data_IF_897046390842
#
_entry.id   IF_897046390842
#
_cell.length_a   1.000
_cell.length_b   1.000
_cell.length_c   1.000
_cell.angle_alpha   90.00
_cell.angle_beta   90.00
_cell.angle_gamma   90.00
#
_symmetry.space_group_name_H-M   'P 1'
#
loop_
_entity.id
_entity.type
_entity.pdbx_description
1 polymer ?
#
# COMPACT_ATOMS: atom_id res chain seq x y z
N UNK A 1 -8.79 -3.54 -2.53
CA UNK A 1 -7.68 -3.50 -1.82
C UNK A 1 -7.67 -2.42 -1.21
N UNK A 2 -6.72 -2.68 0.20
CA UNK A 2 -6.77 -1.49 0.81
C UNK A 2 -4.94 -1.19 0.36
N UNK A 3 -5.51 0.82 0.28
CA UNK A 3 -3.66 1.31 -0.26
C UNK A 3 -3.33 1.56 1.02
N UNK A 4 -2.00 1.47 1.59
CA UNK A 4 -1.80 1.43 3.03
C UNK A 4 -1.38 3.29 3.01
N UNK A 5 -2.10 4.00 3.30
CA UNK A 5 -1.84 5.42 3.49
C UNK A 5 -2.45 5.57 5.01
N UNK A 6 -1.21 7.09 5.42
CA UNK A 6 -1.13 6.98 6.81
C UNK A 6 -0.10 7.58 7.61
N UNK A 7 0.84 8.70 6.46
CA UNK A 7 1.72 9.73 7.09
C UNK A 7 2.04 11.33 7.05
N UNK A 8 1.26 11.85 8.14
CA UNK A 8 1.79 13.31 7.70
C UNK A 8 3.29 13.25 8.31
N UNK A 9 4.23 13.33 6.64
CA UNK A 9 5.21 14.35 6.58
C UNK A 9 5.66 14.85 5.53
N UNK A 10 5.09 15.16 4.44
CA UNK A 10 5.85 15.46 2.87
C UNK A 10 7.13 16.26 2.96
N UNK A 11 8.30 15.77 3.47
CA UNK A 11 9.75 15.66 2.53
C UNK A 11 10.25 15.33 1.71
N UNK A 12 10.74 15.46 0.76
CA UNK A 12 11.14 15.87 -0.76
C UNK A 12 12.33 14.64 -0.91
N UNK A 13 12.82 14.09 -0.07
CA UNK A 13 13.92 12.81 -0.48
C UNK A 13 13.43 11.73 0.60
N UNK A 14 13.03 10.79 0.74
CA UNK A 14 13.10 8.83 1.01
C UNK A 14 12.48 8.75 2.35
N UNK A 15 10.94 9.32 2.40
CA UNK A 15 9.98 8.75 3.01
C UNK A 15 8.30 8.96 2.62
N UNK A 16 8.39 8.89 1.45
CA UNK A 16 6.98 8.63 0.98
C UNK A 16 6.18 6.91 0.98
N UNK A 17 4.69 7.10 1.69
CA UNK A 17 4.39 6.12 1.93
C UNK A 17 4.91 5.52 0.25
N UNK A 18 4.52 4.13 0.23
CA UNK A 18 4.40 3.38 -0.78
C UNK A 18 3.63 3.47 -1.77
N UNK A 19 2.92 4.51 -1.89
CA UNK A 19 2.19 4.92 -2.99
C UNK A 19 2.09 6.19 -3.47
N UNK A 20 2.80 7.05 -2.42
CA UNK A 20 3.13 8.27 -2.52
C UNK A 20 3.38 8.68 -3.76
N UNK A 21 4.35 8.13 -4.83
CA UNK A 21 4.23 8.32 -6.15
C UNK A 21 3.69 8.01 -7.26
N UNK A 22 2.86 7.10 -6.61
CA UNK A 22 0.98 7.26 -7.47
C UNK A 22 0.86 8.36 -7.43
N UNK A 23 0.18 8.62 -5.91
CA UNK A 23 -0.53 10.05 -5.76
C UNK A 23 0.14 10.72 -6.47
N UNK A 24 1.05 11.41 -6.24
CA UNK A 24 2.16 12.46 -6.49
C UNK A 24 2.29 12.51 -8.14
N UNK A 25 2.16 11.51 -8.96
CA UNK A 25 2.21 11.36 -10.11
C UNK A 25 0.36 11.17 -10.89
N UNK A 26 -0.50 10.95 -10.18
CA UNK A 26 -1.68 11.11 -10.17
C UNK A 26 -2.01 9.55 -11.26
N UNK A 27 -1.31 8.39 -10.97
CA UNK A 27 -1.17 7.74 -11.61
C UNK A 27 -2.22 6.57 -11.54
N UNK A 28 -3.17 6.64 -10.29
CA UNK A 28 -4.60 6.25 -10.52
C UNK A 28 -5.30 7.32 -9.89
N UNK A 29 -6.23 7.79 -10.85
CA UNK A 29 -6.94 9.34 -10.50
C UNK A 29 -8.31 9.05 -10.79
N UNK A 30 -8.95 8.03 -11.07
CA UNK A 30 -9.91 7.82 -11.49
C UNK A 30 -10.17 6.14 -11.08
N UNK A 31 -11.41 5.71 -10.47
CA UNK A 31 -11.96 4.81 -10.10
C UNK A 31 -12.14 3.42 -11.10
N UNK A 32 -12.13 4.20 -12.31
CA UNK A 32 -12.18 2.45 -13.15
C UNK A 32 -10.64 2.21 -13.65
N UNK A 33 -9.45 2.74 -13.05
CA UNK A 33 -8.21 2.34 -12.51
C UNK A 33 -7.91 1.04 -11.42
N UNK A 34 -8.80 1.92 -10.07
CA UNK A 34 -8.35 0.97 -9.32
C UNK A 34 -9.17 -0.06 -9.60
N UNK A 35 -10.59 -0.43 -10.20
CA UNK A 35 -11.23 -1.01 -10.21
C UNK A 35 -10.77 -2.42 -11.08
N UNK A 36 -9.92 -1.97 -12.20
CA UNK A 36 -8.77 -3.23 -12.88
C UNK A 36 -8.11 -3.40 -12.58
N UNK A 37 -7.32 -2.82 -11.56
CA UNK A 37 -6.10 -3.15 -10.57
C UNK A 37 -6.84 -4.19 -9.48
N UNK A 38 -8.25 -3.81 -8.82
CA UNK A 38 -9.26 -4.88 -7.66
C UNK A 38 -9.64 -6.01 -8.77
N UNK A 39 -9.94 -6.38 -9.62
CA UNK A 39 -9.91 -7.32 -11.22
C UNK A 39 -8.77 -8.11 -10.74
N UNK A 40 -7.97 -7.52 -11.56
CA UNK A 40 -6.82 -8.32 -12.12
C UNK A 40 -6.04 -8.61 -10.97
N UNK A 41 -6.18 -7.96 -9.83
CA UNK A 41 -5.20 -8.70 -8.35
C UNK A 41 -5.63 -9.98 -7.90
N UNK A 42 -7.47 -10.27 -8.46
CA UNK A 42 -7.83 -11.39 -8.13
C UNK A 42 -7.51 -12.95 -9.09
N UNK A 43 -7.16 -12.18 -10.23
CA UNK A 43 -6.93 -13.33 -11.20
C UNK A 43 -6.28 -12.29 -12.57
N UNK A 44 -5.43 -12.88 -13.13
CA UNK A 44 -5.34 -12.09 -14.56
C UNK A 44 -6.26 -12.57 -15.57
N UNK A 45 -6.38 -11.28 -16.19
CA UNK A 45 -7.12 -11.13 -16.94
C UNK A 45 -7.09 -10.37 -18.37
N UNK A 46 -8.01 -10.55 -19.38
CA UNK A 46 -7.93 -10.31 -20.90
C UNK A 46 -8.58 -8.90 -20.54
N UNK A 47 -8.29 -7.85 -21.71
CA UNK A 47 -9.18 -6.68 -21.89
C UNK A 47 -10.58 -7.17 -22.26
N UNK A 48 -11.43 -8.10 -22.90
CA UNK A 48 -12.23 -8.72 -23.10
C UNK A 48 -13.01 -9.10 -21.89
N UNK A 49 -12.57 -9.43 -20.73
CA UNK A 49 -12.96 -9.81 -19.36
C UNK A 49 -12.79 -8.86 -18.70
N UNK A 50 -11.95 -7.53 -18.52
CA UNK A 50 -12.31 -6.33 -17.72
C UNK A 50 -13.24 -5.54 -18.30
N UNK A 51 -13.55 -5.62 -19.79
CA UNK A 51 -14.62 -4.69 -20.26
C UNK A 51 -15.92 -5.05 -20.15
N UNK A 52 -15.97 -6.74 -20.06
CA UNK A 52 -17.20 -7.00 -19.53
C UNK A 52 -17.61 -6.92 -17.81
N UNK A 53 -16.69 -6.79 -17.17
CA UNK A 53 -17.30 -7.17 -16.07
C UNK A 53 -17.12 -5.39 -15.20
N UNK A 54 -16.51 -4.36 -15.88
CA UNK A 54 -16.67 -3.00 -15.69
C UNK A 54 -18.01 -2.27 -16.68
N UNK A 55 -18.80 -3.33 -17.45
CA UNK A 55 -19.49 -2.46 -18.42
C UNK A 55 -19.07 -1.43 -19.02
N UNK A 56 -18.10 -1.45 -19.37
CA UNK A 56 -17.16 -0.44 -20.41
C UNK A 56 -16.60 -1.12 -22.08
N UNK A 57 -16.60 -0.57 -22.82
CA UNK A 57 -16.57 -0.20 -23.86
C UNK A 57 -14.71 -1.25 -24.29
N UNK A 58 -14.41 -1.88 -25.04
CA UNK A 58 -13.13 -2.71 -24.86
C UNK A 58 -11.87 -2.12 -25.40
N UNK A 59 -12.33 -0.82 -26.51
CA UNK A 59 -11.46 0.48 -26.55
C UNK A 59 -10.80 1.45 -25.28
N UNK A 60 -11.82 1.72 -24.52
CA UNK A 60 -11.77 2.54 -23.21
C UNK A 60 -11.11 1.83 -22.05
N UNK A 61 -11.29 0.45 -21.87
CA UNK A 61 -10.54 -0.74 -21.01
C UNK A 61 -9.04 -0.89 -21.52
N UNK A 62 -8.68 -0.72 -23.19
CA UNK A 62 -7.76 -0.82 -23.61
C UNK A 62 -7.29 0.08 -23.53
N UNK A 63 -7.51 1.74 -23.34
CA UNK A 63 -6.88 2.53 -23.26
C UNK A 63 -6.05 3.35 -21.63
N UNK A 64 -7.25 2.52 -20.57
CA UNK A 64 -6.71 2.39 -19.62
C UNK A 64 -5.51 1.18 -18.77
N UNK A 65 -6.15 0.39 -19.79
CA UNK A 65 -4.76 -0.85 -19.34
C UNK A 65 -3.14 -0.57 -20.29
N UNK A 66 -3.36 0.35 -21.41
CA UNK A 66 -1.92 0.61 -21.69
C UNK A 66 -0.91 1.71 -20.92
N UNK A 67 -1.78 2.48 -20.33
CA UNK A 67 -1.64 3.84 -19.51
C UNK A 67 -1.12 3.17 -18.32
N UNK A 68 -1.75 2.01 -17.66
CA UNK A 68 -1.10 1.37 -16.41
C UNK A 68 -0.43 0.66 -16.77
N UNK A 69 0.20 0.05 -17.95
CA UNK A 69 1.48 -0.55 -18.21
C UNK A 69 2.63 0.23 -18.60
N UNK A 70 2.57 1.10 -18.79
CA UNK A 70 3.00 2.63 -18.97
C UNK A 70 3.62 3.40 -17.84
N UNK A 71 2.75 3.39 -16.96
CA UNK A 71 3.15 3.72 -15.53
C UNK A 71 3.91 2.19 -14.74
N UNK A 72 3.85 1.13 -15.19
CA UNK A 72 4.24 -0.06 -14.43
C UNK A 72 3.36 -0.36 -13.41
N UNK A 73 1.86 -0.07 -13.38
CA UNK A 73 1.43 -0.63 -12.35
C UNK A 73 0.35 -1.88 -12.86
N UNK A 74 0.66 -2.58 -14.58
CA UNK A 74 0.06 -4.06 -14.64
C UNK A 74 1.20 -4.16 -15.66
N UNK A 75 1.43 -5.62 -15.56
CA UNK A 75 2.12 -6.44 -16.56
C UNK A 75 1.39 -7.40 -17.20
N UNK A 76 1.82 -8.07 -18.49
CA UNK A 76 2.00 -8.92 -19.08
C UNK A 76 2.06 -10.61 -18.28
N UNK A 77 0.86 -10.93 -17.83
CA UNK A 77 1.14 -12.40 -17.18
C UNK A 77 1.52 -13.20 -17.84
N UNK A 78 2.95 -13.91 -17.92
CA UNK A 78 3.87 -14.87 -18.91
C UNK A 78 3.31 -16.33 -18.35
N UNK A 79 2.74 -16.82 -17.20
CA UNK A 79 2.52 -17.75 -16.83
C UNK A 79 1.07 -18.42 -16.71
N UNK A 80 0.09 -17.53 -16.89
CA UNK A 80 -1.46 -18.17 -17.33
C UNK A 80 -1.48 -19.18 -18.57
N UNK A 81 -2.53 -19.87 -18.43
CA UNK A 81 -2.57 -20.74 -19.58
C UNK A 81 -3.12 -20.24 -20.62
N UNK A 82 -2.93 -19.38 -21.41
CA UNK A 82 -3.31 -19.11 -22.89
C UNK A 82 -4.00 -20.18 -23.52
N UNK A 83 -5.88 -19.73 -23.38
CA UNK A 83 -6.71 -20.23 -24.55
C UNK A 83 -6.14 -20.19 -25.48
N UNK A 84 -5.71 -19.13 -26.11
CA UNK A 84 -5.22 -18.98 -27.37
C UNK A 84 -3.72 -17.74 -27.12
N UNK A 85 -3.22 -18.34 -28.46
CA UNK A 85 -1.90 -17.74 -28.66
C UNK A 85 -2.12 -15.78 -28.86
N UNK A 86 -2.70 -14.90 -28.62
CA UNK A 86 -3.48 -13.79 -29.38
C UNK A 86 -3.71 -13.24 -28.23
N UNK A 87 -4.20 -13.86 -26.74
CA UNK A 87 -4.90 -12.90 -25.86
C UNK A 87 -3.76 -12.91 -24.59
N UNK A 88 -4.09 -12.05 -24.24
CA UNK A 88 -2.92 -11.41 -22.91
C UNK A 88 -3.83 -11.15 -22.16
N UNK A 89 -3.07 -12.14 -21.02
CA UNK A 89 -3.64 -11.45 -19.65
C UNK A 89 -3.03 -10.27 -18.72
N UNK A 90 -3.51 -9.90 -18.21
CA UNK A 90 -3.05 -8.33 -17.54
C UNK A 90 -3.24 -9.00 -15.47
N UNK A 91 -1.91 -8.45 -15.29
CA UNK A 91 -1.80 -8.67 -13.77
C UNK A 91 -1.30 -7.43 -12.88
N UNK A 92 -1.33 -7.20 -11.78
CA UNK A 92 -0.41 -5.91 -10.88
C UNK A 92 0.66 -6.33 -11.09
N UNK A 93 1.73 -5.65 -11.79
CA UNK A 93 3.16 -5.27 -11.54
C UNK A 93 4.06 -5.31 -10.03
N UNK A 94 3.25 -5.57 -9.27
CA UNK A 94 3.64 -5.66 -7.64
C UNK A 94 3.41 -6.39 -7.07
N UNK A 95 3.17 -6.79 -5.55
CA UNK A 95 2.47 -7.73 -4.47
C UNK A 95 1.23 -7.41 -4.35
N UNK A 96 0.87 -8.27 -4.18
CA UNK A 96 -0.69 -8.09 -3.63
C UNK A 96 -0.39 -9.33 -2.83
N UNK A 97 -0.88 -8.95 -1.43
CA UNK A 97 -0.82 -10.10 -0.32
C UNK A 97 -2.13 -10.46 0.03
N UNK A 98 -2.07 -12.24 -0.44
CA UNK A 98 -3.69 -12.03 -0.24
C UNK A 98 -4.44 -12.66 1.26
N UNK A 99 -5.62 -12.70 1.75
CA UNK A 99 -6.34 -12.66 2.89
C UNK A 99 -5.32 -13.81 3.66
N UNK A 100 -5.19 -15.18 3.35
CA UNK A 100 -4.78 -15.99 3.59
C UNK A 100 -3.36 -15.97 4.34
N UNK A 101 -2.38 -15.30 3.11
CA UNK A 101 -1.10 -14.94 3.24
C UNK A 101 -0.69 -14.18 4.24
N UNK A 102 -1.88 -13.11 4.91
CA UNK A 102 -1.67 -12.14 5.89
C UNK A 102 -1.43 -12.38 6.85
N UNK A 103 -2.45 -13.37 7.52
CA UNK A 103 -2.43 -13.49 8.92
C UNK A 103 -0.50 -14.46 9.89
N UNK A 104 -0.08 -15.40 8.96
CA UNK A 104 1.26 -15.12 9.72
C UNK A 104 2.02 -14.10 9.39
N UNK A 105 2.17 -13.56 8.53
CA UNK A 105 2.89 -11.86 8.47
C UNK A 105 2.91 -11.36 9.09
N UNK A 106 1.08 -10.83 9.26
CA UNK A 106 0.95 -10.19 10.90
C UNK A 106 1.11 -10.55 12.17
N UNK A 107 1.02 -11.74 12.21
CA UNK A 107 1.73 -12.32 13.46
C UNK A 107 3.12 -12.18 13.89
N UNK A 108 3.82 -11.73 13.46
CA UNK A 108 5.32 -11.28 13.05
C UNK A 108 5.88 -9.75 12.96
N UNK A 109 5.05 -9.40 12.86
CA UNK A 109 4.39 -7.71 12.25
C UNK A 109 4.34 -7.38 13.74
N UNK A 110 3.50 -7.90 14.59
CA UNK A 110 2.93 -7.26 15.27
C UNK A 110 3.62 -7.53 16.40
N UNK A 111 4.78 -8.71 16.52
CA UNK A 111 5.46 -9.11 17.16
C UNK A 111 6.64 -8.71 17.07
N UNK A 112 6.95 -8.09 16.51
CA UNK A 112 8.22 -6.72 16.12
C UNK A 112 7.68 -5.43 16.19
N UNK A 113 6.53 -5.21 16.32
CA UNK A 113 6.24 -3.96 16.41
C UNK A 113 5.77 -3.93 17.83
N UNK A 114 5.21 -4.75 18.77
CA UNK A 114 5.72 -5.07 20.21
C UNK A 114 7.19 -5.37 20.85
N UNK A 115 8.26 -4.90 20.07
CA UNK A 115 9.72 -5.22 20.49
C UNK A 115 9.76 -3.44 20.24
N UNK A 116 9.64 -3.17 19.38
CA UNK A 116 9.68 -1.72 19.10
C UNK A 116 9.06 -0.71 20.08
N UNK A 117 7.77 -0.88 20.58
CA UNK A 117 7.01 -0.34 21.80
C UNK A 117 7.64 -0.19 23.04
N UNK A 118 8.00 -1.56 23.36
CA UNK A 118 9.04 -2.21 24.40
C UNK A 118 10.40 -0.97 24.27
N UNK A 119 10.82 -0.87 23.25
CA UNK A 119 12.15 -0.28 22.92
C UNK A 119 11.96 1.10 23.47
N UNK A 120 10.81 1.49 23.08
CA UNK A 120 10.15 3.21 23.35
C UNK A 120 10.44 3.23 24.93
N UNK A 121 9.02 2.44 25.31
CA UNK A 121 8.78 2.92 26.65
C UNK A 121 10.28 2.79 28.19
N UNK A 122 10.70 1.38 27.43
CA UNK A 122 12.23 1.17 28.57
C UNK A 122 13.09 2.54 28.10
N UNK A 123 13.00 3.46 26.93
CA UNK A 123 13.80 4.43 26.68
C UNK A 123 13.55 5.88 27.20
N UNK A 124 11.95 6.05 27.13
CA UNK A 124 11.43 6.86 27.75
C UNK A 124 12.01 8.18 29.12
N UNK A 125 12.04 7.59 30.13
CA UNK A 125 12.90 8.41 30.97
C UNK A 125 14.01 8.76 30.38
N UNK A 126 15.15 7.99 30.13
CA UNK A 126 16.43 8.62 28.68
C UNK A 126 16.07 9.88 27.72
N UNK A 127 14.71 9.64 27.13
CA UNK A 127 14.56 10.47 26.14
C UNK A 127 13.95 11.90 26.54
N UNK A 128 12.93 12.03 27.46
CA UNK A 128 12.49 12.89 28.51
C UNK A 128 13.74 13.76 29.37
N UNK A 129 14.86 12.89 29.76
CA UNK A 129 16.13 13.66 30.02
C UNK A 129 17.14 14.33 29.41
N UNK A 130 16.90 14.01 27.86
CA UNK A 130 17.63 14.12 26.81
C UNK A 130 16.70 16.07 26.21
N UNK A 131 15.53 15.44 26.26
CA UNK A 131 14.66 16.85 26.22
C UNK A 131 15.24 17.87 27.12
N UNK A 132 15.17 17.45 28.09
CA UNK A 132 15.73 18.42 29.55
C UNK A 132 17.16 19.40 29.12
N UNK A 133 17.63 18.83 28.18
CA UNK A 133 19.33 19.23 27.66
C UNK A 133 18.66 20.34 26.93
N UNK A 134 17.67 19.91 26.42
CA UNK A 134 17.93 21.33 24.99
C UNK A 134 16.57 22.60 25.73
N UNK A 135 16.94 23.30 25.02
CA UNK A 135 16.34 24.49 24.77
C UNK A 135 14.65 24.49 24.73
N UNK A 136 14.30 23.58 24.40
CA UNK A 136 12.95 22.71 23.71
C UNK A 136 11.95 23.02 25.01
N UNK A 137 12.26 22.04 26.42
CA UNK A 137 12.37 22.19 27.38
C UNK A 137 11.98 23.77 27.98
N UNK A 138 13.02 24.34 27.54
CA UNK A 138 13.00 25.83 28.43
C UNK A 138 11.77 26.88 27.52
N UNK A 139 11.31 26.38 26.53
CA UNK A 139 10.24 26.51 25.24
C UNK A 139 8.96 26.39 25.92
N UNK A 140 8.72 25.38 26.65
CA UNK A 140 7.67 25.25 27.34
C UNK A 140 7.36 23.44 26.70
N UNK A 141 8.46 22.68 25.78
CA UNK A 141 7.84 21.84 25.22
C UNK A 141 8.19 20.41 25.69
N UNK A 142 6.99 19.45 25.82
CA UNK A 142 6.80 18.25 26.80
C UNK A 142 7.50 17.22 25.51
N UNK A 143 7.58 16.24 26.95
CA UNK A 143 8.18 14.97 25.88
C UNK A 143 6.98 14.26 25.03
N UNK A 144 5.44 14.62 25.04
CA UNK A 144 4.61 13.99 24.46
C UNK A 144 4.39 14.90 23.34
N UNK A 145 4.72 16.26 22.80
CA UNK A 145 4.76 16.99 21.90
C UNK A 145 6.05 16.53 20.91
N UNK A 146 7.35 16.17 21.21
CA UNK A 146 8.08 15.21 20.30
C UNK A 146 8.13 13.65 20.16
N UNK A 147 7.45 13.44 20.83
CA UNK A 147 6.98 11.43 20.83
C UNK A 147 6.71 11.11 19.14
N UNK A 148 5.41 12.05 18.51
CA UNK A 148 5.76 11.62 17.20
C UNK A 148 7.15 11.81 16.32
N UNK A 149 7.63 12.92 16.66
CA UNK A 149 8.66 13.57 16.16
C UNK A 149 10.17 12.27 15.94
N UNK A 150 10.26 11.79 17.69
CA UNK A 150 11.18 10.92 17.85
C UNK A 150 10.43 9.43 17.41
N UNK A 151 9.20 9.22 17.16
CA UNK A 151 9.05 8.04 16.63
C UNK A 151 9.09 7.96 15.17
N UNK A 152 9.06 8.67 14.49
CA UNK A 152 9.52 8.94 13.00
C UNK A 152 11.09 9.30 12.48
N UNK A 153 11.64 9.70 13.17
CA UNK A 153 12.79 10.06 13.09
C UNK A 153 13.38 8.67 13.41
N UNK A 154 13.68 7.99 14.46
CA UNK A 154 13.66 5.76 14.30
C UNK A 154 13.26 5.29 13.64
N UNK A 155 11.79 5.90 13.29
CA UNK A 155 11.37 4.69 12.02
C UNK A 155 12.50 4.72 10.66
N UNK A 156 12.75 6.40 10.16
CA UNK A 156 13.52 6.89 8.69
C UNK A 156 15.00 5.95 9.17
N UNK A 157 15.96 6.19 10.57
CA UNK A 157 17.01 5.54 10.93
C UNK A 157 16.83 4.08 10.77
N UNK A 158 16.29 3.37 11.47
CA UNK A 158 15.25 1.75 11.13
C UNK A 158 15.65 1.43 9.63
N UNK A 159 14.85 2.14 9.28
CA UNK A 159 15.11 1.71 7.26
C UNK A 159 16.14 2.07 6.89
N UNK A 160 17.11 3.07 7.39
CA UNK A 160 18.40 3.19 6.05
C UNK A 160 19.47 2.06 6.93
N UNK A 161 19.15 2.21 7.96
CA UNK A 161 20.18 0.44 8.52
C UNK A 161 19.81 -0.40 8.10
N UNK A 162 18.38 -1.23 7.87
CA UNK A 162 18.29 -1.92 7.12
C UNK A 162 18.73 -1.90 5.43
N UNK A 163 18.33 -1.31 4.64
CA UNK A 163 19.34 -1.17 3.05
C UNK A 163 20.01 -0.90 3.72
N UNK A 164 21.11 -0.16 4.45
CA UNK A 164 22.37 -0.43 4.47
C UNK A 164 23.15 -1.95 4.65
N UNK A 165 22.59 -2.47 5.04
CA UNK A 165 22.45 -4.25 6.04
C UNK A 165 21.88 -5.08 4.86
N UNK A 166 21.36 -4.72 3.83
CA UNK A 166 20.87 -5.23 3.10
C UNK A 166 19.65 -6.45 3.10
N UNK A 167 19.22 -6.22 4.23
CA UNK A 167 17.82 -6.38 5.11
C UNK A 167 16.50 -6.35 4.19
N UNK A 168 16.63 -4.77 3.65
CA UNK A 168 15.58 -4.37 2.57
C UNK A 168 16.24 -3.67 1.56
N UNK A 169 15.01 -3.48 0.37
CA UNK A 169 16.22 -3.13 -0.70
C UNK A 169 15.54 -1.82 -0.45
N UNK A 170 16.87 -0.79 -1.51
CA UNK A 170 16.45 0.53 -1.71
C UNK A 170 15.01 0.56 -2.89
N UNK A 171 14.33 1.75 -2.90
CA UNK A 171 13.21 1.94 -3.90
C UNK A 171 13.44 1.65 -5.22
N UNK A 172 13.15 1.25 -6.20
CA UNK A 172 13.21 0.93 -7.90
C UNK A 172 12.97 2.21 -7.87
N UNK A 173 13.64 2.75 -9.18
CA UNK A 173 13.28 4.10 -9.54
C UNK A 173 12.68 2.90 -11.26
N UNK A 174 11.45 3.51 -11.18
CA UNK A 174 10.72 3.35 -12.80
C UNK A 174 10.81 4.01 -13.56
N UNK A 175 10.40 3.52 -15.07
CA UNK A 175 10.18 4.17 -16.57
C UNK A 175 9.53 5.95 -16.42
N UNK A 176 8.50 5.99 -15.63
CA UNK A 176 7.84 7.14 -15.42
C UNK A 176 8.84 8.38 -14.08
N UNK A 177 10.18 7.74 -13.96
CA UNK A 177 10.84 8.34 -13.09
C UNK A 177 10.47 8.54 -10.97
N UNK A 178 9.48 7.76 -11.36
CA UNK A 178 9.12 7.45 -9.73
C UNK A 178 10.01 6.68 -8.99
N UNK A 179 10.19 6.48 -7.78
CA UNK A 179 10.89 5.98 -7.04
C UNK A 179 9.71 5.63 -6.09
N UNK A 180 9.86 3.87 -6.15
CA UNK A 180 8.70 3.47 -5.00
C UNK A 180 9.15 1.68 -4.96
N UNK A 181 8.40 0.93 -4.09
CA UNK A 181 7.77 -0.76 -3.79
C UNK A 181 6.61 -0.73 -3.30
N UNK A 182 6.08 -0.94 -4.27
CA UNK A 182 4.41 -0.96 -4.21
C UNK A 182 3.93 -2.89 -3.44
N UNK A 183 3.31 -2.71 -2.54
CA UNK A 183 2.19 -3.79 -2.52
C UNK A 183 0.97 -3.51 -2.24
N UNK A 184 0.03 -4.18 -2.36
CA UNK A 184 -1.06 -4.25 -2.14
C UNK A 184 -1.88 -5.15 -1.03
N UNK A 185 -2.92 -5.45 0.38
CA UNK A 185 -3.59 -5.83 0.50
C UNK A 185 -4.96 -6.39 0.34
N UNK A 186 -5.01 -7.71 0.12
CA UNK A 186 -6.99 -7.52 0.13
C UNK A 186 -7.93 -7.71 1.23
N UNK A 187 -8.72 -6.65 0.76
CA UNK A 187 -9.68 -6.65 1.87
C UNK A 187 -10.26 -7.90 2.80
N UNK A 188 -10.27 -7.53 3.98
CA UNK A 188 -10.57 -8.67 5.30
C UNK A 188 -12.02 -9.04 4.66
N UNK A 189 -12.55 -9.92 4.92
CA UNK A 189 -13.71 -10.63 4.19
C UNK A 189 -14.91 -9.77 5.42
N UNK A 190 -14.78 -9.59 6.18
CA UNK A 190 -15.82 -8.47 7.65
C UNK A 190 -15.44 -7.09 6.83
N UNK A 191 -14.65 -6.46 6.01
CA UNK A 191 -15.12 -5.02 5.51
C UNK A 191 -15.74 -4.70 4.50
N UNK A 192 -16.19 -5.64 3.57
CA UNK A 192 -17.30 -5.73 2.66
C UNK A 192 -19.05 -5.67 3.42
N UNK A 193 -19.24 -4.35 3.41
CA UNK A 193 -20.08 -3.75 3.97
C UNK A 193 -21.64 -3.87 2.60
N UNK A 194 -21.57 -4.32 1.74
CA UNK A 194 -22.01 -4.84 0.50
C UNK A 194 -23.24 -6.69 1.05
N UNK A 195 -22.73 -7.05 2.17
CA UNK A 195 -22.96 -8.57 2.24
C UNK A 195 -24.27 -8.50 3.65
N UNK A 196 -24.73 -7.00 3.77
CA UNK A 196 -25.39 -7.15 5.02
C UNK A 196 -27.09 -6.70 4.83
N UNK A 197 -27.77 -6.78 3.21
CA UNK A 197 -29.45 -6.73 3.21
C UNK A 197 -30.03 -7.00 2.52
N UNK A 198 -30.04 -8.64 3.54
CA UNK A 198 -31.24 -9.19 3.06
C UNK A 198 -32.59 -8.97 3.37
N UNK A 199 -33.40 -8.03 3.07
CA UNK A 199 -34.21 -7.67 3.21
C UNK A 199 -35.36 -8.69 3.14
N UNK A 200 -36.30 -8.85 4.33
CA UNK A 200 -37.17 -9.94 4.44
C UNK A 200 -38.38 -9.58 3.40
N UNK A 201 -38.77 -10.36 3.04
CA UNK A 201 -39.91 -10.71 2.11
C UNK A 201 -40.67 -10.76 2.67
N UNK A 202 -41.79 -9.52 2.68
CA UNK A 202 -43.21 -9.19 3.49
C UNK A 202 -44.06 -10.80 3.66
N UNK A 203 -44.55 -10.90 4.52
CA UNK A 203 -45.89 -11.52 5.05
C UNK A 203 -46.67 -9.88 4.69
N UNK A 204 -47.65 -10.54 3.68
CA UNK A 204 -49.12 -9.75 3.96
C UNK A 204 -50.26 -10.73 4.22
N UNK A 205 -51.44 -9.83 5.30
CA UNK A 205 -52.08 -11.22 5.61
C UNK A 205 -53.25 -11.43 4.58
#
# INVERSE_FOLDING_TARGET
MRFACGCISARRDGCGEPWAGVAKHKLINNGTKEEILNLAAQEPRTISQLAGALDLSAASVHKHVSEMIGSELLRESEEWERRHPAERYYEPNFLVVKAGERDELEALCREMAGRIADLFEKRRARLERALNKTDLAARGWTFSDLAQYLYAKTQRGARGLLEERGALPPPEEHRNGAKWVFWAEEPSADANPRAGKKTPAGRRP
#
